data_IF_674076536496
#
_entry.id   IF_674076536496
#
_cell.length_a   1.000
_cell.length_b   1.000
_cell.length_c   1.000
_cell.angle_alpha   90.00
_cell.angle_beta   90.00
_cell.angle_gamma   90.00
#
_symmetry.space_group_name_H-M   'P 1'
#
loop_
_entity.id
_entity.type
_entity.pdbx_description
1 polymer ?
#
# COMPACT_ATOMS: atom_id res chain seq x y z
N UNK A 1 -1.90 0.59 -19.80
CA UNK A 1 -3.21 0.30 -19.39
C UNK A 1 -4.38 1.43 -19.86
N UNK A 2 -3.68 2.52 -19.22
CA UNK A 2 -5.12 3.77 -19.57
C UNK A 2 -5.39 3.95 -20.93
N UNK A 3 -4.66 4.69 -21.33
CA UNK A 3 -4.82 5.01 -23.22
C UNK A 3 -5.08 3.91 -24.17
N UNK A 4 -4.31 2.65 -23.33
CA UNK A 4 -4.60 1.49 -24.83
C UNK A 4 -3.63 1.44 -25.85
N UNK A 5 -2.40 2.80 -25.74
CA UNK A 5 -1.23 2.95 -26.76
C UNK A 5 -0.25 1.93 -25.52
N UNK A 6 0.83 1.25 -26.62
CA UNK A 6 1.48 -0.17 -26.39
C UNK A 6 2.72 0.95 -25.68
N UNK A 7 3.45 0.23 -24.80
CA UNK A 7 4.55 0.60 -24.69
C UNK A 7 5.88 -0.26 -24.95
N UNK A 8 6.68 0.73 -25.94
CA UNK A 8 7.89 -0.14 -25.98
C UNK A 8 8.64 -0.71 -24.95
N UNK A 9 9.18 -1.84 -24.97
CA UNK A 9 10.77 -2.20 -23.79
C UNK A 9 11.27 -1.31 -23.63
N UNK A 10 12.13 -1.21 -25.10
CA UNK A 10 13.31 -0.15 -24.65
C UNK A 10 12.94 1.24 -23.81
N UNK A 11 11.45 1.96 -24.34
CA UNK A 11 11.51 3.08 -23.93
C UNK A 11 11.17 2.93 -22.03
N UNK A 12 10.04 1.60 -21.71
CA UNK A 12 10.56 1.11 -20.40
C UNK A 12 11.53 1.24 -19.93
N UNK A 13 12.45 0.41 -20.19
CA UNK A 13 13.64 0.08 -20.18
C UNK A 13 14.61 1.72 -19.53
N UNK A 14 14.83 2.40 -20.53
CA UNK A 14 15.20 3.64 -20.65
C UNK A 14 14.40 4.84 -19.20
N UNK A 15 13.39 4.26 -19.39
CA UNK A 15 12.15 5.44 -17.89
C UNK A 15 12.52 6.89 -18.80
N UNK A 16 12.10 7.21 -19.80
CA UNK A 16 11.94 8.27 -20.79
C UNK A 16 10.80 8.70 -20.19
N UNK A 17 9.62 7.62 -20.90
CA UNK A 17 8.38 8.54 -21.43
C UNK A 17 7.38 7.32 -20.23
N UNK A 18 8.37 6.67 -19.82
CA UNK A 18 6.67 5.54 -18.71
C UNK A 18 7.27 5.17 -17.71
N UNK A 19 6.62 5.38 -16.59
CA UNK A 19 6.94 4.87 -15.31
C UNK A 19 6.03 3.97 -14.37
N UNK A 20 6.88 3.69 -13.42
CA UNK A 20 5.74 2.07 -12.56
C UNK A 20 5.04 3.16 -11.87
N UNK A 21 3.88 2.89 -12.11
CA UNK A 21 2.88 4.03 -11.17
C UNK A 21 2.13 3.34 -9.76
N UNK A 22 1.29 3.73 -9.26
CA UNK A 22 0.42 3.01 -7.81
C UNK A 22 -0.71 3.18 -8.76
N UNK A 23 -1.81 2.12 -9.01
CA UNK A 23 -2.97 1.74 -9.90
C UNK A 23 -3.82 2.57 -8.50
N UNK A 24 -3.96 2.12 -7.06
CA UNK A 24 -4.06 2.69 -5.75
C UNK A 24 -2.76 4.22 -5.38
N UNK A 25 -3.26 5.13 -5.02
CA UNK A 25 -2.31 6.08 -4.33
C UNK A 25 -2.15 5.62 -3.19
N UNK A 26 -0.73 5.63 -3.03
CA UNK A 26 -0.12 5.30 -1.74
C UNK A 26 -0.64 6.53 -0.64
N UNK A 27 -1.06 7.35 -0.35
CA UNK A 27 -1.72 8.19 -0.03
C UNK A 27 -3.12 7.52 0.36
N UNK A 28 -3.72 6.93 -0.13
CA UNK A 28 -5.10 6.34 -0.37
C UNK A 28 -4.89 4.73 0.42
N UNK A 29 -4.30 4.44 -0.16
CA UNK A 29 -3.41 2.87 0.36
C UNK A 29 -2.44 2.10 0.16
N UNK A 30 -1.89 2.48 1.43
CA UNK A 30 -0.08 2.15 1.22
C UNK A 30 0.08 0.72 1.03
N UNK A 31 -0.07 0.40 -0.45
CA UNK A 31 0.46 -0.87 -0.82
C UNK A 31 1.58 -1.14 -1.99
N UNK A 32 2.65 -1.24 -1.65
CA UNK A 32 3.58 -0.97 -2.93
C UNK A 32 3.63 -2.31 -3.34
N UNK A 33 2.99 -3.35 -3.43
CA UNK A 33 2.89 -4.80 -4.12
C UNK A 33 2.80 -4.26 -5.34
N UNK A 34 3.57 -5.78 -5.71
CA UNK A 34 3.32 -5.90 -7.19
C UNK A 34 1.83 -5.74 -7.98
N UNK A 35 1.07 -6.33 -7.05
CA UNK A 35 -0.49 -6.10 -7.40
C UNK A 35 -1.32 -4.61 -7.69
N UNK A 36 -0.20 -3.61 -6.94
CA UNK A 36 -0.92 -2.35 -7.06
C UNK A 36 0.74 -1.38 -7.79
N UNK A 37 0.77 -2.11 -8.86
CA UNK A 37 1.97 -1.57 -9.76
C UNK A 37 1.42 -1.54 -11.20
N UNK A 38 1.63 -0.74 -11.88
CA UNK A 38 1.60 -0.75 -13.31
C UNK A 38 2.42 -0.12 -14.25
N UNK A 39 2.67 -0.43 -15.28
CA UNK A 39 3.26 0.65 -16.36
C UNK A 39 2.68 1.36 -17.10
N UNK A 40 2.64 2.47 -16.84
CA UNK A 40 1.92 4.12 -17.95
C UNK A 40 3.03 5.06 -18.67
N UNK A 41 2.23 5.83 -19.35
CA UNK A 41 3.38 6.40 -19.98
C UNK A 41 3.15 7.79 -18.58
N UNK A 42 4.12 8.20 -18.72
CA UNK A 42 4.58 9.48 -17.98
C UNK A 42 3.17 10.77 -17.61
N UNK A 43 2.81 11.29 -18.89
CA UNK A 43 1.49 12.13 -18.99
C UNK A 43 0.58 11.09 -18.70
N UNK A 44 0.02 9.93 -19.25
CA UNK A 44 -1.30 9.47 -18.15
C UNK A 44 -0.71 9.36 -16.56
N UNK A 45 0.34 9.01 -16.46
CA UNK A 45 0.76 8.67 -15.06
C UNK A 45 0.39 10.44 -13.70
N UNK A 46 1.10 11.40 -14.71
CA UNK A 46 0.92 12.92 -14.68
C UNK A 46 -0.49 13.66 -14.37
N UNK A 47 -1.22 13.07 -15.42
CA UNK A 47 -3.00 13.63 -15.59
C UNK A 47 -3.47 12.72 -13.98
N UNK A 48 -3.32 11.58 -13.87
CA UNK A 48 -4.31 10.19 -12.96
C UNK A 48 -4.03 10.82 -11.84
N UNK A 49 -2.54 11.44 -11.37
CA UNK A 49 -2.42 12.43 -9.78
C UNK A 49 -2.61 11.57 -8.68
N UNK A 50 -3.51 12.11 -7.14
CA UNK A 50 -3.90 11.03 -6.84
C UNK A 50 -5.07 10.31 -6.75
N UNK A 51 -5.89 10.35 -8.11
CA UNK A 51 -6.90 9.63 -8.60
C UNK A 51 -6.47 8.03 -8.33
N UNK A 52 -7.85 7.07 -8.80
CA UNK A 52 -7.52 5.69 -8.91
C UNK A 52 -7.66 5.45 -9.96
N UNK A 53 -7.30 4.82 -10.43
CA UNK A 53 -6.82 4.38 -11.52
C UNK A 53 -8.79 4.44 -12.45
N UNK A 54 -9.18 3.55 -11.88
CA UNK A 54 -10.89 3.85 -12.04
C UNK A 54 -11.50 5.28 -12.03
N UNK A 55 -11.48 5.71 -10.88
CA UNK A 55 -11.69 7.30 -10.88
C UNK A 55 -10.93 8.35 -11.97
N UNK A 56 -10.25 8.14 -12.18
CA UNK A 56 -9.18 8.56 -13.34
C UNK A 56 -9.82 8.31 -14.90
N UNK A 57 -10.00 6.87 -14.69
CA UNK A 57 -10.40 6.37 -15.75
C UNK A 57 -12.07 7.03 -16.01
N UNK A 58 -12.78 7.31 -15.28
CA UNK A 58 -14.04 7.89 -15.49
C UNK A 58 -14.16 9.55 -15.51
N UNK A 59 -12.99 10.29 -15.32
CA UNK A 59 -13.15 11.37 -16.29
C UNK A 59 -12.85 11.39 -17.77
N UNK A 60 -12.75 10.34 -18.16
CA UNK A 60 -12.33 10.42 -19.65
C UNK A 60 -14.11 10.20 -20.58
N UNK A 61 -13.99 10.36 -21.74
CA UNK A 61 -15.19 10.18 -22.39
C UNK A 61 -15.96 8.17 -22.18
N UNK A 62 -16.77 8.31 -22.02
CA UNK A 62 -17.72 7.09 -21.89
C UNK A 62 -17.19 5.74 -22.80
N UNK A 63 -16.54 6.30 -23.94
CA UNK A 63 -16.41 5.04 -24.85
C UNK A 63 -14.75 5.30 -24.46
N UNK A 64 -13.79 5.39 -24.39
CA UNK A 64 -13.19 5.86 -23.07
C UNK A 64 -12.47 4.70 -22.34
N UNK A 65 -13.53 5.08 -21.36
CA UNK A 65 -14.08 4.35 -19.98
C UNK A 65 -14.31 2.92 -20.26
N UNK A 66 -15.36 2.73 -21.46
CA UNK A 66 -15.76 0.79 -21.43
C UNK A 66 -14.41 0.25 -22.29
N UNK A 67 -13.62 1.00 -22.93
CA UNK A 67 -12.52 0.36 -23.54
C UNK A 67 -11.59 0.08 -22.53
N UNK A 68 -11.45 0.92 -21.67
CA UNK A 68 -10.29 0.50 -20.07
C UNK A 68 -11.13 -0.44 -19.79
N UNK A 69 -12.33 -0.57 -19.23
CA UNK A 69 -12.53 -1.85 -18.28
C UNK A 69 -12.77 -2.88 -19.35
N UNK A 70 -13.10 -3.10 -20.22
CA UNK A 70 -12.92 -4.64 -21.16
C UNK A 70 -10.92 -4.50 -21.76
N UNK A 71 -10.44 -3.86 -21.90
CA UNK A 71 -9.09 -3.96 -21.65
C UNK A 71 -8.63 -4.49 -20.48
N UNK A 72 -9.18 -4.00 -19.31
CA UNK A 72 -8.42 -4.70 -18.22
C UNK A 72 -9.36 -6.63 -17.69
N UNK A 73 -10.03 -6.43 -18.13
CA UNK A 73 -11.24 -7.46 -18.00
C UNK A 73 -10.35 -8.97 -19.20
N UNK A 74 -9.99 -8.54 -20.34
CA UNK A 74 -8.99 -9.14 -21.14
C UNK A 74 -7.66 -9.62 -20.52
N UNK A 75 -7.24 -8.53 -20.06
CA UNK A 75 -5.65 -8.83 -19.61
C UNK A 75 -5.70 -10.04 -18.31
N UNK A 76 -7.05 -10.13 -17.40
CA UNK A 76 -7.57 -11.04 -16.59
C UNK A 76 -8.20 -12.44 -17.38
N UNK A 77 -8.90 -12.36 -17.93
CA UNK A 77 -8.99 -13.61 -18.58
C UNK A 77 -8.37 -14.08 -19.14
N UNK A 78 -7.23 -13.78 -20.18
CA UNK A 78 -5.60 -14.06 -20.88
C UNK A 78 -4.70 -14.60 -19.65
N UNK A 79 -5.25 -14.27 -18.33
CA UNK A 79 -4.01 -14.80 -17.31
C UNK A 79 -3.03 -13.70 -17.50
N UNK A 80 -2.76 -12.56 -17.87
CA UNK A 80 -1.68 -11.46 -17.87
C UNK A 80 -1.66 -11.22 -16.15
N UNK A 81 -2.84 -10.73 -15.92
CA UNK A 81 -3.01 -9.97 -14.61
C UNK A 81 -3.69 -10.99 -13.31
N UNK A 82 -3.11 -10.47 -12.05
CA UNK A 82 -4.02 -11.27 -11.01
C UNK A 82 -4.95 -11.22 -10.57
N UNK A 83 -6.47 -11.54 -10.34
CA UNK A 83 -7.50 -11.38 -9.59
C UNK A 83 -7.27 -10.08 -8.82
N UNK A 84 -6.79 -10.01 -7.86
CA UNK A 84 -6.30 -8.98 -7.32
C UNK A 84 -5.72 -7.56 -7.84
N UNK A 85 -5.02 -7.69 -9.23
CA UNK A 85 -4.39 -6.59 -9.78
C UNK A 85 -5.73 -6.06 -10.45
N UNK A 86 -6.38 -6.75 -10.84
CA UNK A 86 -7.66 -6.33 -11.87
C UNK A 86 -8.89 -5.62 -10.49
N UNK A 87 -8.90 -6.42 -10.08
CA UNK A 87 -9.92 -5.65 -8.63
C UNK A 87 -9.59 -4.18 -7.91
N UNK A 88 -8.15 -3.71 -8.29
CA UNK A 88 -7.75 -2.77 -7.76
C UNK A 88 -7.79 -1.88 -8.96
N UNK A 89 -7.37 -2.22 -10.14
CA UNK A 89 -7.67 -1.13 -11.16
C UNK A 89 -9.12 -1.11 -11.66
N UNK A 90 -9.91 -1.70 -11.15
CA UNK A 90 -11.64 -1.64 -11.41
C UNK A 90 -12.03 -1.08 -9.88
N UNK A 91 -11.18 -0.77 -8.86
CA UNK A 91 -11.79 -0.38 -7.31
C UNK A 91 -11.85 1.31 -7.45
N UNK A 92 -13.03 2.12 -7.33
CA UNK A 92 -13.19 3.62 -7.14
C UNK A 92 -12.81 3.57 -5.67
N UNK A 93 -12.43 4.69 -5.18
CA UNK A 93 -11.83 5.63 -3.92
C UNK A 93 -12.72 5.00 -3.15
N UNK A 94 -14.63 5.33 -3.11
CA UNK A 94 -15.52 4.78 -2.60
C UNK A 94 -15.28 3.60 -1.32
N UNK A 95 -14.51 3.12 -2.41
CA UNK A 95 -14.54 1.10 -2.06
C UNK A 95 -13.29 1.15 -1.25
N UNK A 96 -12.29 2.06 -1.13
CA UNK A 96 -10.97 1.92 -0.38
C UNK A 96 -11.61 1.78 1.10
N UNK A 97 -10.96 0.90 1.91
CA UNK A 97 -10.91 0.96 3.62
C UNK A 97 -10.32 2.65 4.22
N UNK A 98 -11.02 3.06 4.63
CA UNK A 98 -10.56 4.51 4.93
C UNK A 98 -10.29 4.74 6.74
N UNK A 99 -10.70 3.35 6.81
CA UNK A 99 -10.23 3.09 8.20
C UNK A 99 -8.61 3.24 8.68
N UNK A 100 -8.53 4.44 9.95
CA UNK A 100 -6.90 4.82 9.99
C UNK A 100 -6.43 3.33 10.74
N UNK A 101 -6.75 2.79 11.06
CA UNK A 101 -5.84 1.19 12.03
C UNK A 101 -5.43 0.62 11.14
N UNK A 102 -6.91 0.19 9.78
CA UNK A 102 -6.51 -0.54 8.61
C UNK A 102 -5.04 -0.01 8.07
N UNK A 103 -4.84 1.10 7.80
CA UNK A 103 -3.79 1.96 7.35
C UNK A 103 -2.79 2.19 7.82
N UNK A 104 -2.60 2.23 9.35
CA UNK A 104 -1.71 2.29 10.13
C UNK A 104 -1.00 0.46 10.22
N UNK A 105 -2.16 -0.75 10.12
CA UNK A 105 -1.71 -1.75 10.47
C UNK A 105 -0.90 -2.11 9.17
N UNK A 106 -1.19 -1.75 8.04
CA UNK A 106 -0.38 -1.55 6.81
C UNK A 106 0.29 -0.99 6.45
N UNK A 107 0.66 0.18 7.08
CA UNK A 107 2.36 0.42 7.07
C UNK A 107 3.20 -0.20 8.01
N UNK A 108 3.05 -0.37 9.23
CA UNK A 108 3.18 -1.25 10.21
C UNK A 108 3.89 -2.35 9.20
N UNK A 109 2.97 -3.22 8.70
CA UNK A 109 3.71 -4.36 7.82
C UNK A 109 4.40 -4.19 6.92
N UNK A 110 4.47 -2.89 6.10
CA UNK A 110 5.24 -2.99 5.28
C UNK A 110 6.59 -2.28 5.48
N UNK A 111 6.63 -1.51 6.82
CA UNK A 111 8.17 -1.52 7.41
C UNK A 111 8.43 -2.54 7.95
N UNK A 112 7.72 -3.41 8.44
CA UNK A 112 8.12 -5.07 8.91
C UNK A 112 8.67 -5.57 7.96
N UNK A 113 8.09 -6.06 6.66
CA UNK A 113 8.59 -6.69 5.74
C UNK A 113 9.95 -6.13 4.73
N UNK A 114 10.35 -4.81 4.73
CA UNK A 114 11.08 -3.63 4.36
C UNK A 114 12.33 -3.85 5.26
N UNK A 115 12.26 -3.98 6.73
CA UNK A 115 13.58 -3.91 7.67
C UNK A 115 14.00 -5.80 7.77
N UNK A 116 12.90 -6.59 7.85
CA UNK A 116 12.88 -7.79 7.28
C UNK A 116 14.16 -7.87 5.85
N UNK A 117 13.88 -7.63 5.05
CA UNK A 117 14.36 -7.75 3.86
C UNK A 117 16.22 -7.03 3.34
N UNK A 118 16.03 -6.14 4.28
CA UNK A 118 17.52 -5.11 4.78
C UNK A 118 18.09 -6.16 5.91
N UNK A 119 17.47 -6.98 6.79
CA UNK A 119 18.41 -7.65 7.70
C UNK A 119 18.77 -8.83 7.57
N UNK A 120 18.09 -9.41 6.11
CA UNK A 120 18.47 -10.78 5.78
C UNK A 120 19.60 -10.50 4.44
N UNK A 121 20.01 -8.95 4.28
CA UNK A 121 21.42 -9.20 3.90
C UNK A 121 22.75 -9.16 4.90
N UNK A 122 22.26 -9.30 5.79
CA UNK A 122 23.33 -9.21 7.04
C UNK A 122 23.30 -10.63 7.77
N UNK A 123 22.57 -10.93 8.03
CA UNK A 123 21.80 -12.40 9.07
C UNK A 123 20.83 -13.38 8.50
N UNK A 124 21.85 -14.45 8.47
CA UNK A 124 21.22 -15.74 7.42
C UNK A 124 19.64 -16.06 7.79
N UNK A 125 19.42 -16.03 9.08
CA UNK A 125 17.68 -15.95 9.62
C UNK A 125 17.27 -14.77 10.36
N UNK A 126 16.10 -14.23 9.55
CA UNK A 126 15.52 -13.11 9.99
C UNK A 126 13.84 -13.89 10.01
N UNK A 127 13.52 -13.50 11.48
CA UNK A 127 12.01 -14.30 11.73
C UNK A 127 11.35 -12.76 11.81
N UNK A 128 10.23 -12.64 11.68
CA UNK A 128 9.12 -11.78 12.09
C UNK A 128 7.80 -12.04 12.84
N UNK A 129 7.80 -11.71 13.87
CA UNK A 129 6.60 -12.00 14.69
C UNK A 129 5.16 -11.20 14.36
N UNK A 130 4.18 -11.92 14.55
CA UNK A 130 2.68 -10.75 14.85
C UNK A 130 2.88 -10.28 15.94
N UNK A 131 1.82 -9.08 16.09
CA UNK A 131 1.32 -8.55 17.35
C UNK A 131 1.28 -8.82 18.03
N UNK A 132 -0.26 -10.27 17.96
CA UNK A 132 -0.66 -10.85 18.76
C UNK A 132 -0.34 -11.90 19.17
N UNK A 133 0.88 -12.20 19.01
CA UNK A 133 1.94 -13.32 19.70
C UNK A 133 2.58 -12.67 20.65
N UNK A 134 3.57 -11.32 20.41
CA UNK A 134 3.68 -10.59 21.00
C UNK A 134 3.30 -10.02 22.23
N UNK A 135 1.72 -9.51 21.78
CA UNK A 135 1.33 -9.14 23.27
C UNK A 135 0.74 -10.07 24.13
N UNK A 136 0.80 -11.46 23.76
CA UNK A 136 0.77 -12.68 24.63
C UNK A 136 1.80 -12.96 24.99
N UNK A 137 3.06 -12.94 24.70
CA UNK A 137 4.61 -12.84 25.35
C UNK A 137 4.37 -12.11 26.62
N UNK A 138 4.01 -10.47 26.08
CA UNK A 138 4.10 -9.84 26.78
C UNK A 138 3.69 -10.01 28.30
N UNK A 139 1.60 -10.44 27.97
CA UNK A 139 1.16 -11.09 29.08
C UNK A 139 1.96 -12.10 29.82
N UNK A 140 1.91 -12.64 29.26
CA UNK A 140 2.56 -14.02 29.94
C UNK A 140 3.35 -13.46 30.96
N UNK A 141 4.47 -12.53 30.23
CA UNK A 141 5.29 -12.50 30.63
C UNK A 141 5.47 -11.23 32.09
N UNK A 142 4.29 -10.75 32.08
CA UNK A 142 3.82 -9.74 33.07
C UNK A 142 4.52 -8.41 32.78
N UNK A 143 4.80 -8.26 31.04
CA UNK A 143 5.33 -6.99 30.91
C UNK A 143 4.41 -5.77 29.99
N UNK A 144 3.27 -6.21 30.18
CA UNK A 144 2.14 -5.67 29.61
C UNK A 144 2.62 -3.94 30.27
N UNK A 145 2.52 -3.40 31.37
CA UNK A 145 2.70 -2.11 32.02
C UNK A 145 4.16 -1.27 32.11
N UNK A 146 5.73 -2.36 31.82
CA UNK A 146 6.72 -2.39 31.98
C UNK A 146 7.23 -0.78 31.39
N UNK A 147 6.71 -0.77 30.58
CA UNK A 147 6.96 0.89 30.02
C UNK A 147 6.39 1.75 30.26
N UNK A 148 5.11 1.99 30.43
CA UNK A 148 4.21 2.77 31.24
C UNK A 148 4.93 2.96 32.63
N UNK A 149 5.12 2.08 33.51
CA UNK A 149 5.79 2.15 34.35
C UNK A 149 6.94 3.01 34.47
N UNK A 150 8.03 2.95 33.89
CA UNK A 150 9.36 3.83 33.46
C UNK A 150 9.13 4.40 33.34
N UNK A 151 7.70 5.19 32.43
CA UNK A 151 7.89 6.84 32.30
C UNK A 151 7.17 7.48 32.89
N UNK A 152 6.30 6.90 34.12
CA UNK A 152 5.26 7.68 34.99
C UNK A 152 5.98 8.91 35.90
N UNK A 153 7.18 8.49 35.90
CA UNK A 153 8.46 9.32 37.02
C UNK A 153 8.43 10.66 36.04
N UNK A 154 8.35 10.56 34.81
CA UNK A 154 9.02 11.39 34.06
C UNK A 154 7.65 12.59 33.56
N UNK A 155 6.24 11.66 33.82
CA UNK A 155 5.43 12.42 33.66
C UNK A 155 5.13 13.10 34.85
N UNK A 156 5.13 12.81 35.96
CA UNK A 156 4.87 13.11 36.83
C UNK A 156 5.84 14.25 37.67
N UNK A 157 6.82 14.54 36.96
CA UNK A 157 8.03 15.34 37.11
C UNK A 157 7.38 16.90 36.25
N UNK A 158 7.30 16.46 35.08
CA UNK A 158 5.97 17.34 34.48
C UNK A 158 4.72 17.78 34.81
N UNK A 159 4.25 17.65 35.94
CA UNK A 159 2.93 18.01 36.74
C UNK A 159 2.02 17.55 35.20
N UNK A 160 2.04 16.06 34.96
CA UNK A 160 1.13 15.12 34.10
C UNK A 160 0.42 14.38 35.51
N UNK A 161 -0.44 14.32 35.76
CA UNK A 161 -0.87 13.31 37.30
C UNK A 161 -2.37 12.34 36.85
N UNK A 162 -2.86 12.90 35.67
CA UNK A 162 -3.66 11.91 35.28
C UNK A 162 -3.61 11.66 33.73
N UNK A 163 -2.94 9.66 33.81
CA UNK A 163 -3.14 9.41 32.03
C UNK A 163 -4.23 8.67 31.89
N UNK A 164 -4.62 9.35 31.00
CA UNK A 164 -5.94 8.65 30.13
C UNK A 164 -5.81 7.88 29.91
N UNK A 165 -6.29 6.73 30.41
CA UNK A 165 -6.33 5.37 29.87
C UNK A 165 -6.85 4.73 28.35
N UNK A 166 -6.17 4.68 27.20
CA UNK A 166 -5.94 4.75 25.66
C UNK A 166 -7.08 3.61 25.38
#
# INVERSE_FOLDING_TARGET
IYCGQPISVTEAIKGEDVDVEHIIPKAKLFDDSQSNKTLAHRHCNSNKRDMTAYDFMKTKTQQEFSAYVERVNKLFADKIISKTKRDKLLMSEDKIPSDFIDRQLRESQYIAKKAREILQTICYNVWSTTGTITAELRHLWGWDDVIMNLQMPKYKDLGLTEIVEW
#
